data_IF_460395099574
#
_entry.id   IF_460395099574
#
_cell.length_a   1.000
_cell.length_b   1.000
_cell.length_c   1.000
_cell.angle_alpha   90.00
_cell.angle_beta   90.00
_cell.angle_gamma   90.00
#
_symmetry.space_group_name_H-M   'P 1'
#
loop_
_entity.id
_entity.type
_entity.pdbx_description
1 polymer ?
#
# COMPACT_ATOMS: atom_id res chain seq x y z
N UNK A 1 -26.90 -23.86 13.67
CA UNK A 1 -25.89 -22.64 13.02
C UNK A 1 -26.35 -21.44 13.86
N UNK A 2 -25.31 -21.12 14.34
CA UNK A 2 -24.93 -20.00 15.83
C UNK A 2 -25.89 -18.90 14.50
N UNK A 3 -26.67 -17.94 14.33
CA UNK A 3 -27.08 -16.33 13.11
C UNK A 3 -26.12 -15.58 14.39
N UNK A 4 -25.43 -14.71 13.91
CA UNK A 4 -24.61 -13.92 14.63
C UNK A 4 -25.34 -12.71 14.90
N UNK A 5 -25.50 -12.05 15.49
CA UNK A 5 -26.56 -10.96 15.88
C UNK A 5 -26.10 -9.85 14.80
N UNK A 6 -27.79 -8.61 14.60
CA UNK A 6 -27.60 -8.41 13.19
C UNK A 6 -26.28 -6.88 13.42
N UNK A 7 -26.29 -6.38 14.79
CA UNK A 7 -25.38 -5.49 14.94
C UNK A 7 -24.27 -5.63 14.54
N UNK A 8 -23.51 -7.25 14.78
CA UNK A 8 -21.74 -7.61 14.63
C UNK A 8 -22.03 -7.97 13.17
N UNK A 9 -23.07 -8.31 12.79
CA UNK A 9 -22.85 -8.27 11.05
C UNK A 9 -23.12 -7.18 10.51
N UNK A 10 -23.10 -5.99 10.57
CA UNK A 10 -23.78 -4.83 10.22
C UNK A 10 -22.16 -3.97 10.54
N UNK A 11 -21.69 -4.32 11.72
CA UNK A 11 -20.68 -3.70 12.37
C UNK A 11 -18.84 -4.32 11.18
N UNK A 12 -18.98 -5.68 10.79
CA UNK A 12 -18.33 -6.21 10.40
C UNK A 12 -17.84 -6.26 9.08
N UNK A 13 -19.46 -5.89 8.03
CA UNK A 13 -19.59 -5.51 7.10
C UNK A 13 -18.79 -4.37 6.44
N UNK A 14 -19.11 -3.09 7.75
CA UNK A 14 -18.77 -1.97 7.23
C UNK A 14 -17.14 -2.21 7.94
N UNK A 15 -16.40 -2.36 8.79
CA UNK A 15 -15.24 -2.59 8.64
C UNK A 15 -14.59 -3.50 7.30
N UNK A 16 -15.18 -4.16 6.71
CA UNK A 16 -14.95 -4.50 5.24
C UNK A 16 -14.72 -3.30 4.14
N UNK A 17 -15.61 -2.79 4.21
CA UNK A 17 -16.61 -1.17 3.28
C UNK A 17 -15.51 -0.46 3.48
N UNK A 18 -15.20 -0.45 4.80
CA UNK A 18 -14.06 0.64 4.90
C UNK A 18 -12.75 0.56 4.77
N UNK A 19 -12.82 -0.78 4.70
CA UNK A 19 -11.27 -1.58 4.23
C UNK A 19 -10.63 -1.34 2.79
N UNK A 20 -12.11 -1.17 1.87
CA UNK A 20 -11.95 -0.98 0.51
C UNK A 20 -11.73 0.91 -0.17
N UNK A 21 -12.41 1.21 1.00
CA UNK A 21 -12.44 2.81 0.76
C UNK A 21 -11.44 3.43 1.00
N UNK A 22 -10.51 3.07 2.37
CA UNK A 22 -9.19 3.46 2.96
C UNK A 22 -8.04 3.35 1.84
N UNK A 23 -8.47 1.96 0.88
CA UNK A 23 -7.55 1.74 0.56
C UNK A 23 -6.87 2.46 -0.88
N UNK A 24 -7.95 3.14 -1.40
CA UNK A 24 -8.29 4.39 -2.20
C UNK A 24 -7.74 5.81 -1.77
N UNK A 25 -7.43 5.86 -0.41
CA UNK A 25 -6.98 7.16 -0.14
C UNK A 25 -5.77 7.49 -1.14
N UNK A 26 -5.30 8.93 -1.11
CA UNK A 26 -4.57 9.30 -2.12
C UNK A 26 -3.27 8.50 -1.68
N UNK A 27 -2.73 8.80 -0.52
CA UNK A 27 -1.47 8.17 -0.59
C UNK A 27 -1.23 7.09 -0.46
N UNK A 28 -1.81 5.92 -0.52
CA UNK A 28 -2.50 4.23 -1.23
C UNK A 28 -2.12 4.24 -2.50
N UNK A 29 -2.95 5.19 -3.41
CA UNK A 29 -2.67 5.11 -4.57
C UNK A 29 -1.77 5.40 -5.34
N UNK A 30 -1.30 6.98 -4.72
CA UNK A 30 -0.40 7.56 -5.36
C UNK A 30 0.96 6.56 -5.09
N UNK A 31 1.34 6.05 -3.84
CA UNK A 31 2.75 4.86 -3.47
C UNK A 31 2.47 3.64 -4.41
N UNK A 32 1.58 3.17 -4.71
CA UNK A 32 1.46 1.66 -5.25
C UNK A 32 1.41 2.63 -6.47
N UNK A 33 0.85 3.65 -7.59
CA UNK A 33 1.16 3.77 -8.86
C UNK A 33 2.75 4.35 -9.24
N UNK A 34 2.98 5.16 -7.90
CA UNK A 34 4.72 4.84 -8.51
C UNK A 34 5.89 3.85 -8.19
N UNK A 35 5.68 3.45 -7.30
CA UNK A 35 6.57 1.73 -7.12
C UNK A 35 5.91 0.91 -8.14
N UNK A 36 4.94 0.61 -9.11
CA UNK A 36 3.82 -0.33 -9.95
C UNK A 36 5.33 -0.30 -11.30
N UNK A 37 5.61 -1.20 -11.48
CA UNK A 37 6.44 -1.36 -12.96
C UNK A 37 5.79 -1.61 -13.62
N UNK A 38 5.71 -0.34 -14.75
CA UNK A 38 5.01 -0.41 -16.29
C UNK A 38 5.21 -1.37 -16.79
N UNK A 39 6.32 -2.08 -17.28
CA UNK A 39 6.61 -3.13 -17.83
C UNK A 39 5.84 -4.28 -17.34
N UNK A 40 5.46 -4.64 -15.84
CA UNK A 40 5.13 -5.97 -14.84
C UNK A 40 3.78 -6.26 -15.70
N UNK A 41 4.18 -7.54 -15.95
CA UNK A 41 2.95 -8.74 -16.65
C UNK A 41 2.16 -8.58 -15.54
N UNK A 42 0.49 -8.96 -15.16
CA UNK A 42 -0.92 -9.14 -14.41
C UNK A 42 -0.17 -9.61 -13.21
N UNK A 43 0.70 -11.03 -13.30
CA UNK A 43 0.82 -11.65 -12.41
C UNK A 43 1.84 -10.75 -11.04
N UNK A 44 2.78 -10.16 -11.89
CA UNK A 44 3.64 -9.40 -10.75
C UNK A 44 3.03 -8.52 -10.46
N UNK A 45 2.15 -7.72 -11.43
CA UNK A 45 1.37 -6.19 -10.81
C UNK A 45 0.53 -6.58 -9.38
N UNK A 46 -0.16 -7.84 -9.36
CA UNK A 46 -1.01 -8.17 -8.52
C UNK A 46 -0.26 -9.02 -7.19
N UNK A 47 0.80 -9.53 -7.86
CA UNK A 47 1.77 -9.93 -6.33
C UNK A 47 2.51 -8.79 -5.84
N UNK A 48 2.71 -7.62 -6.56
CA UNK A 48 3.25 -6.61 -5.49
C UNK A 48 1.97 -5.92 -4.60
N UNK A 49 0.87 -5.76 -5.70
CA UNK A 49 -0.07 -5.38 -4.78
C UNK A 49 -0.52 -6.23 -3.44
N UNK A 50 -0.92 -7.64 -3.46
CA UNK A 50 -1.11 -8.24 -2.56
C UNK A 50 0.10 -8.25 -1.41
N UNK A 51 1.25 -8.23 -1.78
CA UNK A 51 2.03 -8.03 -0.59
C UNK A 51 2.42 -6.67 -0.19
N UNK A 52 2.33 -5.72 -0.86
CA UNK A 52 2.00 -4.14 0.03
C UNK A 52 0.70 -4.84 0.75
N UNK A 53 -0.22 -5.00 0.08
CA UNK A 53 -1.85 -4.99 1.12
C UNK A 53 -1.43 -6.20 2.42
N UNK A 54 -0.58 -7.38 2.46
CA UNK A 54 -0.40 -7.95 3.36
C UNK A 54 0.69 -6.84 4.15
N UNK A 55 1.50 -6.50 4.26
CA UNK A 55 2.45 -5.15 4.96
C UNK A 55 2.11 -4.30 5.37
N UNK A 56 0.98 -4.01 4.94
CA UNK A 56 -0.49 -2.84 5.07
C UNK A 56 -0.85 -3.79 6.52
N UNK A 57 -2.09 -4.40 6.09
CA UNK A 57 -2.31 -5.43 7.36
C UNK A 57 -2.01 -6.05 8.49
N UNK A 58 -0.91 -6.39 8.45
CA UNK A 58 0.21 -6.56 8.97
C UNK A 58 0.64 -5.54 10.06
N UNK A 59 0.56 -4.68 10.13
CA UNK A 59 1.32 -3.50 10.63
C UNK A 59 -0.19 -2.65 11.44
N UNK A 60 -1.57 -2.99 10.55
CA UNK A 60 -2.97 -2.69 11.47
C UNK A 60 -3.14 -3.78 12.49
N UNK A 61 -2.71 -4.76 12.36
CA UNK A 61 -3.19 -6.28 12.99
C UNK A 61 -2.34 -5.81 14.22
N UNK A 62 -1.43 -6.13 14.12
CA UNK A 62 -0.31 -5.80 15.35
C UNK A 62 -0.46 -4.39 16.60
N UNK A 63 -0.26 -3.34 15.53
CA UNK A 63 -0.79 -2.61 16.13
C UNK A 63 -2.23 -2.18 16.57
N UNK A 64 -3.13 -2.47 16.22
CA UNK A 64 -4.54 -2.78 16.56
C UNK A 64 -4.95 -3.73 17.99
N UNK A 65 -3.81 -5.07 17.70
CA UNK A 65 -3.82 -6.30 18.91
C UNK A 65 -3.48 -5.50 19.86
N UNK A 66 -2.37 -4.45 19.80
CA UNK A 66 -1.71 -3.76 21.13
C UNK A 66 -2.77 -2.70 21.38
N UNK A 67 -3.38 -2.14 20.75
CA UNK A 67 -4.63 -0.95 21.32
C UNK A 67 -5.60 -1.68 21.83
N UNK A 68 -5.78 -2.66 21.35
CA UNK A 68 -7.69 -3.78 21.96
C UNK A 68 -6.70 -4.41 23.09
N UNK A 69 -5.76 -4.94 23.38
CA UNK A 69 -5.49 -5.34 24.60
C UNK A 69 -5.07 -4.50 25.57
N UNK A 70 -3.93 -3.20 25.44
CA UNK A 70 -3.86 -2.14 26.28
C UNK A 70 -5.55 -1.62 26.96
N UNK A 71 -6.54 -1.63 26.11
CA UNK A 71 -7.47 -0.83 26.08
C UNK A 71 -6.99 0.68 26.23
N UNK A 72 -6.19 1.48 25.41
CA UNK A 72 -5.24 2.53 25.19
C UNK A 72 -5.75 3.15 23.86
N UNK A 73 -6.27 4.53 23.51
CA UNK A 73 -5.94 5.29 22.44
C UNK A 73 -4.82 5.15 21.86
N UNK A 74 -4.66 5.14 20.36
CA UNK A 74 -3.23 5.80 19.54
C UNK A 74 -2.97 7.22 20.12
N UNK A 75 -1.53 7.79 20.94
CA UNK A 75 -0.96 8.75 21.01
C UNK A 75 -1.15 9.57 19.44
N UNK A 76 -1.94 11.08 19.69
CA UNK A 76 -1.76 12.07 18.76
C UNK A 76 -0.64 11.80 18.03
N UNK A 77 0.89 12.54 19.21
CA UNK A 77 1.89 12.38 18.24
C UNK A 77 2.30 11.65 17.71
N UNK A 78 2.26 10.18 17.90
CA UNK A 78 2.26 8.86 17.37
C UNK A 78 1.67 8.76 15.62
N UNK A 79 0.61 9.43 15.79
CA UNK A 79 -0.34 9.25 14.87
C UNK A 79 0.26 10.50 13.57
N UNK A 80 0.80 11.55 13.81
CA UNK A 80 1.33 12.27 13.35
C UNK A 80 2.61 11.67 13.06
N UNK A 81 3.73 11.64 13.61
CA UNK A 81 4.84 10.63 13.23
C UNK A 81 4.80 10.20 12.13
N UNK A 82 3.58 8.89 12.23
CA UNK A 82 3.68 8.35 11.39
C UNK A 82 3.02 8.76 9.64
N UNK A 83 2.07 9.42 9.67
CA UNK A 83 1.18 10.53 8.56
C UNK A 83 2.80 11.20 8.26
N UNK A 84 3.70 11.92 8.97
CA UNK A 84 4.88 12.69 8.48
C UNK A 84 5.78 11.41 7.79
N UNK A 85 6.23 10.21 8.57
CA UNK A 85 6.99 9.00 7.78
C UNK A 85 6.29 9.06 6.28
N UNK A 86 4.98 9.22 6.44
CA UNK A 86 4.14 8.60 4.74
C UNK A 86 4.59 9.47 3.95
N UNK A 87 4.49 11.02 4.44
CA UNK A 87 4.84 11.66 3.93
C UNK A 87 6.72 11.50 2.79
N UNK A 88 7.18 11.80 3.80
CA UNK A 88 8.56 11.12 3.45
C UNK A 88 8.90 10.10 2.40
N UNK A 89 8.34 9.21 2.51
CA UNK A 89 8.17 8.07 1.46
C UNK A 89 7.49 8.50 0.24
N UNK A 90 6.21 8.99 0.42
CA UNK A 90 5.68 9.57 -1.05
C UNK A 90 6.73 10.34 -1.82
N UNK A 91 7.35 11.80 -0.89
CA UNK A 91 8.31 12.27 -1.65
C UNK A 91 9.47 11.32 -1.88
N UNK A 92 10.28 10.32 -1.55
CA UNK A 92 11.16 9.90 -2.22
C UNK A 92 11.04 9.06 -3.24
N UNK A 93 9.12 8.03 -3.27
CA UNK A 93 8.84 7.60 -4.21
C UNK A 93 8.88 8.85 -5.69
N UNK A 94 8.23 9.66 -5.42
CA UNK A 94 7.61 10.60 -7.02
C UNK A 94 9.52 10.88 -7.12
N UNK A 95 10.48 11.24 -6.23
CA UNK A 95 12.03 11.72 -7.08
C UNK A 95 12.03 10.55 -7.61
N UNK A 96 12.49 9.27 -6.93
CA UNK A 96 12.77 8.13 -7.71
C UNK A 96 12.05 7.94 -9.23
N UNK A 97 10.76 7.43 -9.33
CA UNK A 97 10.28 7.92 -10.69
C UNK A 97 11.04 8.65 -11.49
N UNK A 98 10.86 10.40 -10.99
CA UNK A 98 11.53 11.17 -12.07
C UNK A 98 13.24 10.95 -12.30
N UNK A 99 13.64 10.59 -11.13
CA UNK A 99 15.02 10.12 -11.37
C UNK A 99 14.90 9.14 -12.70
N UNK A 100 14.50 8.27 -12.73
CA UNK A 100 14.23 6.66 -13.49
C UNK A 100 13.85 7.19 -14.65
N UNK A 101 13.02 7.69 -15.26
CA UNK A 101 12.55 8.68 -16.22
C UNK A 101 13.70 9.46 -17.02
N UNK A 102 14.23 10.40 -16.19
CA UNK A 102 15.34 11.06 -16.78
C UNK A 102 16.57 10.17 -17.12
N UNK A 103 16.91 9.54 -16.47
CA UNK A 103 18.04 8.63 -16.58
C UNK A 103 17.98 7.12 -17.81
N UNK A 104 16.68 7.62 -18.28
CA UNK A 104 16.47 6.35 -19.38
C UNK A 104 16.11 5.33 -19.28
N UNK A 105 15.76 5.05 -18.62
CA UNK A 105 15.40 3.47 -17.78
C UNK A 105 16.66 2.55 -18.34
N UNK A 106 17.52 2.72 -17.59
CA UNK A 106 18.77 1.89 -18.41
C UNK A 106 18.56 0.22 -17.95
N UNK A 107 18.26 -0.44 -18.85
CA UNK A 107 17.91 -2.02 -18.68
C UNK A 107 19.39 -2.55 -18.27
N UNK A 108 20.19 -2.35 -16.86
CA UNK A 108 21.12 -2.92 -16.29
C UNK A 108 20.83 -4.58 -16.67
N UNK A 109 20.93 -5.04 -18.13
CA UNK A 109 20.95 -6.65 -18.44
C UNK A 109 22.62 -7.15 -18.30
N UNK A 110 22.64 -8.62 -17.14
CA UNK A 110 23.69 -9.06 -17.81
C UNK A 110 23.06 -10.35 -17.78
N UNK A 111 23.19 -11.30 -18.47
CA UNK A 111 23.00 -12.20 -19.28
C UNK A 111 24.49 -13.66 -18.89
N UNK A 112 24.12 -14.76 -18.68
CA UNK A 112 25.44 -15.64 -18.85
C UNK A 112 24.08 -16.97 -19.60
N UNK A 113 24.44 -17.49 -20.14
CA UNK A 113 23.86 -19.23 -20.47
C UNK A 113 25.60 -19.51 -19.87
N UNK A 114 25.34 -20.77 -19.64
CA UNK A 114 26.66 -22.01 -19.55
C UNK A 114 26.99 -22.75 -18.16
N UNK A 115 26.15 -23.80 -18.02
CA UNK A 115 26.38 -24.92 -17.44
C UNK A 115 27.05 -24.72 -15.86
N UNK A 116 27.63 -24.04 -15.47
CA UNK A 116 28.19 -23.89 -14.35
C UNK A 116 27.96 -22.39 -13.46
N UNK A 117 27.32 -22.25 -12.58
CA UNK A 117 27.65 -20.97 -11.76
C UNK A 117 27.93 -19.86 -12.08
N UNK A 118 27.29 -18.97 -12.91
CA UNK A 118 27.37 -17.23 -12.62
C UNK A 118 26.27 -16.63 -12.11
N UNK A 119 26.53 -15.99 -10.84
CA UNK A 119 25.24 -14.84 -10.69
C UNK A 119 25.87 -13.12 -10.66
N UNK A 120 25.03 -12.67 -11.22
CA UNK A 120 25.63 -11.37 -11.48
C UNK A 120 24.18 -10.58 -10.85
N UNK A 121 24.08 -9.53 -9.75
CA UNK A 121 23.23 -8.78 -9.25
C UNK A 121 23.31 -7.40 -9.61
N UNK A 122 22.09 -7.35 -10.34
CA UNK A 122 22.09 -5.69 -10.83
C UNK A 122 20.50 -5.55 -10.95
N UNK A 123 20.39 -3.99 -10.45
CA UNK A 123 19.19 -3.28 -10.02
C UNK A 123 17.81 -3.40 -10.55
N UNK A 124 16.99 -4.59 -10.28
CA UNK A 124 15.34 -5.31 -10.90
C UNK A 124 15.24 -6.58 -10.64
N UNK A 125 15.71 -7.20 -9.49
CA UNK A 125 15.35 -8.33 -9.09
C UNK A 125 13.94 -8.37 -8.55
N UNK A 126 13.17 -9.80 -9.20
CA UNK A 126 11.83 -9.24 -8.33
C UNK A 126 11.61 -9.88 -6.92
N UNK A 127 12.88 -10.32 -6.04
CA UNK A 127 13.06 -10.51 -4.89
C UNK A 127 12.94 -9.20 -4.36
N UNK A 128 13.59 -8.27 -5.06
CA UNK A 128 13.90 -6.85 -4.34
C UNK A 128 12.66 -5.99 -4.32
N UNK A 129 11.41 -6.05 -5.47
CA UNK A 129 10.47 -5.70 -5.73
C UNK A 129 9.00 -6.25 -4.37
N UNK A 130 9.47 -7.37 -4.14
CA UNK A 130 8.51 -8.02 -3.43
C UNK A 130 8.71 -7.53 -2.07
N UNK A 131 10.11 -7.64 -1.49
CA UNK A 131 10.50 -7.08 0.13
C UNK A 131 10.01 -5.65 -0.13
N UNK A 132 10.34 -4.51 -1.20
CA UNK A 132 9.79 -3.21 -1.13
C UNK A 132 8.17 -2.99 -1.05
N UNK A 133 7.11 -3.54 -1.69
CA UNK A 133 6.48 -3.75 -1.78
C UNK A 133 5.68 -4.06 0.28
N UNK A 134 6.00 -5.16 0.55
CA UNK A 134 5.84 -5.60 1.73
C UNK A 134 6.27 -4.38 2.90
N UNK A 135 7.57 -3.74 2.79
CA UNK A 135 8.31 -2.79 3.63
C UNK A 135 6.98 -1.38 3.48
N UNK A 136 6.92 -1.11 1.94
CA UNK A 136 5.76 0.18 2.00
C UNK A 136 4.38 -0.13 2.53
N UNK A 137 4.41 -1.29 2.27
CA UNK A 137 2.52 -1.71 2.67
C UNK A 137 2.61 -1.67 4.68
N UNK A 138 4.26 -1.97 5.06
CA UNK A 138 4.06 -2.08 6.57
C UNK A 138 4.09 -0.53 7.19
N UNK A 139 5.04 0.31 6.51
CA UNK A 139 5.09 2.00 6.37
C UNK A 139 3.44 2.43 6.38
N UNK A 140 2.99 1.90 5.28
CA UNK A 140 1.38 2.94 5.21
C UNK A 140 0.56 2.25 6.06
N UNK A 141 0.81 0.95 6.50
CA UNK A 141 0.17 0.60 7.55
C UNK A 141 0.06 0.78 9.24
N UNK A 142 1.10 1.74 9.40
CA UNK A 142 1.29 2.52 10.51
C UNK A 142 0.40 3.82 10.56
N UNK A 143 0.15 4.64 9.59
CA UNK A 143 -0.13 5.69 9.38
C UNK A 143 -1.66 5.16 8.95
N UNK A 144 -2.69 5.95 9.51
CA UNK A 144 -4.35 5.52 9.01
C UNK A 144 -4.66 5.48 10.58
N UNK A 145 -5.12 7.06 10.97
CA UNK A 145 -5.44 7.21 12.01
C UNK A 145 -7.18 6.93 11.90
N UNK A 146 -7.77 7.22 11.00
CA UNK A 146 -9.19 6.80 10.56
C UNK A 146 -9.51 5.41 10.58
N UNK A 147 -8.74 4.19 10.70
CA UNK A 147 -8.98 3.06 10.75
C UNK A 147 -9.15 2.16 11.88
N UNK A 148 -7.88 2.64 13.13
CA UNK A 148 -7.88 2.64 14.09
C UNK A 148 -9.15 3.72 15.08
N UNK A 149 -9.39 4.98 14.69
CA UNK A 149 -10.50 5.47 15.78
C UNK A 149 -11.57 4.56 15.88
N UNK A 150 -12.34 3.94 14.89
CA UNK A 150 -13.29 3.09 14.86
C UNK A 150 -13.50 2.39 15.98
N UNK A 151 -12.06 1.41 16.52
CA UNK A 151 -11.35 0.76 17.82
C UNK A 151 -11.81 1.40 18.86
N UNK A 152 -11.76 2.57 19.21
CA UNK A 152 -11.93 3.03 20.73
C UNK A 152 -13.17 2.88 21.28
N UNK A 153 -14.33 2.54 20.28
CA UNK A 153 -15.66 1.93 21.17
C UNK A 153 -15.49 1.07 21.00
N UNK A 154 -14.91 -0.17 20.08
CA UNK A 154 -14.48 -1.65 20.78
C UNK A 154 -13.79 -2.22 21.40
N UNK A 155 -12.79 -1.38 21.54
CA UNK A 155 -11.15 -1.58 22.46
C UNK A 155 -12.12 -1.31 24.11
N UNK A 156 -13.02 -0.83 24.40
CA UNK A 156 -13.85 0.06 25.75
C UNK A 156 -14.91 -1.53 25.92
N UNK A 157 -15.03 -1.89 24.72
CA UNK A 157 -16.25 -3.28 24.84
C UNK A 157 -15.69 -4.43 25.25
N UNK A 158 -16.41 -4.96 25.71
CA UNK A 158 -15.72 -6.71 26.75
C UNK A 158 -15.72 -7.54 25.40
N UNK A 159 -15.79 -7.24 24.23
CA UNK A 159 -14.96 -8.47 23.18
C UNK A 159 -14.08 -8.16 22.44
N UNK A 160 -12.52 -8.21 22.46
CA UNK A 160 -11.85 -7.97 21.57
C UNK A 160 -11.90 -8.79 20.50
N UNK A 161 -12.45 -9.64 20.23
CA UNK A 161 -11.86 -10.94 19.61
C UNK A 161 -13.24 -10.30 18.05
N UNK A 162 -13.97 -9.37 18.76
CA UNK A 162 -14.84 -8.47 17.77
C UNK A 162 -14.35 -7.52 17.16
N UNK A 163 -13.07 -6.69 17.52
CA UNK A 163 -12.38 -5.98 17.23
C UNK A 163 -11.24 -6.52 16.18
N UNK A 164 -10.82 -7.64 16.65
CA UNK A 164 -9.84 -8.33 15.56
C UNK A 164 -10.33 -8.60 14.17
N UNK A 165 -11.80 -9.41 14.97
CA UNK A 165 -12.92 -9.91 13.78
C UNK A 165 -12.58 -8.40 12.74
N UNK A 166 -13.25 -7.40 13.18
CA UNK A 166 -13.10 -5.95 12.19
C UNK A 166 -11.82 -5.67 11.78
N UNK A 167 -11.23 -6.15 12.57
CA UNK A 167 -9.30 -5.54 11.62
C UNK A 167 -8.99 -6.36 10.38
N UNK A 168 -9.15 -7.68 10.58
CA UNK A 168 -9.12 -8.49 9.33
C UNK A 168 -10.29 -8.23 8.26
N UNK A 169 -11.27 -8.04 8.55
CA UNK A 169 -12.23 -7.70 7.71
C UNK A 169 -11.86 -6.31 6.52
N UNK A 170 -11.08 -5.42 7.83
CA UNK A 170 -11.09 -4.26 7.06
C UNK A 170 -9.69 -4.28 5.75
N UNK A 171 -8.55 -5.12 6.78
CA UNK A 171 -7.56 -5.83 6.25
C UNK A 171 -7.82 -6.41 5.19
N UNK A 172 -8.63 -7.02 4.78
CA UNK A 172 -9.08 -8.24 3.73
C UNK A 172 -9.96 -6.68 2.32
N UNK A 173 -10.99 -5.71 3.02
CA UNK A 173 -11.32 -4.58 2.30
C UNK A 173 -10.04 -4.34 1.33
N UNK A 174 -8.76 -3.99 1.89
CA UNK A 174 -7.41 -3.33 1.88
C UNK A 174 -6.99 -3.99 0.17
N UNK A 175 -6.85 -5.43 0.91
CA UNK A 175 -6.57 -6.22 0.20
C UNK A 175 -7.27 -6.19 -1.17
N UNK A 176 -8.18 -6.65 -1.17
CA UNK A 176 -9.54 -6.39 -2.14
C UNK A 176 -9.41 -5.33 -3.48
N UNK A 177 -9.45 -4.40 -2.56
CA UNK A 177 -9.35 -3.15 -3.41
C UNK A 177 -7.93 -2.70 -4.46
N UNK A 178 -6.94 -2.80 -3.40
CA UNK A 178 -5.79 -3.21 -3.93
C UNK A 178 -5.16 -3.94 -5.05
N UNK A 179 -5.93 -4.94 -4.86
CA UNK A 179 -5.62 -5.62 -6.23
C UNK A 179 -6.60 -5.50 -7.13
N UNK A 180 -7.69 -4.64 -6.93
CA UNK A 180 -8.63 -4.40 -8.27
C UNK A 180 -7.76 -3.07 -9.09
N UNK A 181 -7.62 -2.45 -7.97
CA UNK A 181 -6.68 -0.82 -8.41
C UNK A 181 -5.36 -1.38 -9.31
N UNK A 182 -4.49 -1.78 -8.83
CA UNK A 182 -3.76 -2.59 -9.16
C UNK A 182 -3.71 -3.30 -10.41
N UNK A 183 -4.92 -3.99 -10.87
CA UNK A 183 -5.25 -4.76 -11.95
C UNK A 183 -5.84 -3.60 -13.38
N UNK A 184 -6.45 -2.68 -12.66
CA UNK A 184 -7.21 -1.64 -13.49
C UNK A 184 -5.68 -0.67 -14.19
N UNK A 185 -4.86 -0.22 -13.17
CA UNK A 185 -4.24 0.67 -13.17
C UNK A 185 -2.85 -0.09 -14.38
N UNK A 186 -2.69 -1.40 -13.85
CA UNK A 186 -1.44 -2.07 -14.70
C UNK A 186 -2.27 -2.49 -16.23
N UNK A 187 -3.71 -2.50 -16.46
CA UNK A 187 -4.01 -2.76 -17.85
C UNK A 187 -3.77 -1.17 -18.00
N UNK A 188 -4.37 -0.70 -18.07
CA UNK A 188 -4.38 0.89 -18.26
C UNK A 188 -2.84 1.58 -18.74
N UNK A 189 -1.84 1.14 -17.67
CA UNK A 189 -0.24 1.51 -18.14
C UNK A 189 -0.16 0.88 -19.97
N UNK A 190 -0.50 -0.82 -19.65
CA UNK A 190 0.72 -1.79 -21.17
C UNK A 190 -0.69 -1.45 -22.19
N UNK A 191 -2.19 -0.67 -22.13
CA UNK A 191 -2.49 0.22 -23.02
C UNK A 191 -1.99 1.21 -23.49
N UNK A 192 -1.92 1.74 -23.02
CA UNK A 192 -1.32 3.27 -23.00
C UNK A 192 -0.01 3.21 -23.56
N UNK A 193 0.84 2.27 -23.45
CA UNK A 193 2.01 1.83 -23.66
C UNK A 193 2.29 1.78 -24.92
N UNK A 194 0.78 1.31 -25.82
CA UNK A 194 0.88 0.10 -26.75
C UNK A 194 0.45 1.71 -28.37
N UNK A 195 0.04 2.62 -27.38
CA UNK A 195 -0.29 3.93 -27.93
C UNK A 195 1.18 5.05 -28.43
N UNK A 196 2.32 4.43 -27.39
CA UNK A 196 3.37 5.71 -27.09
C UNK A 196 4.11 5.82 -26.42
N UNK A 197 5.07 5.82 -25.84
CA UNK A 197 5.98 5.99 -24.91
C UNK A 197 6.05 7.28 -24.01
N UNK A 198 5.90 8.08 -24.82
CA UNK A 198 5.63 9.69 -24.25
C UNK A 198 4.37 9.79 -23.61
N UNK A 199 3.14 9.24 -24.03
CA UNK A 199 2.07 9.17 -23.25
C UNK A 199 2.02 8.08 -22.12
N UNK A 200 2.74 6.97 -21.62
CA UNK A 200 2.69 6.79 -20.67
C UNK A 200 3.99 7.29 -19.29
N UNK A 201 5.00 7.69 -20.24
CA UNK A 201 6.05 8.66 -19.13
C UNK A 201 5.33 10.11 -18.70
N UNK A 202 4.15 10.81 -19.77
CA UNK A 202 3.77 11.66 -19.07
C UNK A 202 2.53 11.30 -17.95
N UNK A 203 1.77 9.87 -17.99
CA UNK A 203 1.19 9.70 -16.89
C UNK A 203 1.86 9.82 -15.68
N UNK A 204 2.92 9.01 -15.79
CA UNK A 204 4.10 8.54 -14.76
C UNK A 204 4.04 9.87 -14.51
N UNK A 205 4.89 11.19 -14.73
CA UNK A 205 5.36 12.22 -14.17
C UNK A 205 4.28 12.69 -13.41
N UNK A 206 3.09 12.96 -14.11
CA UNK A 206 1.67 12.98 -13.88
C UNK A 206 1.44 12.26 -11.92
N UNK A 207 1.58 11.18 -11.46
CA UNK A 207 1.77 10.22 -10.47
C UNK A 207 2.94 10.90 -9.61
N UNK A 208 4.18 10.94 -10.37
CA UNK A 208 4.96 11.62 -9.09
C UNK A 208 4.78 12.84 -8.96
N UNK A 209 4.37 13.93 -9.50
CA UNK A 209 4.49 15.18 -8.71
C UNK A 209 3.61 15.10 -7.84
N UNK A 210 2.49 14.56 -7.88
CA UNK A 210 1.00 14.15 -7.04
C UNK A 210 1.32 13.77 -5.87
N UNK A 211 2.09 12.37 -6.20
CA UNK A 211 2.87 11.74 -4.55
C UNK A 211 3.87 13.26 -4.09
N UNK A 212 4.63 13.44 -4.76
CA UNK A 212 5.35 14.91 -4.06
C UNK A 212 4.52 15.77 -3.26
N UNK A 213 3.61 16.30 -4.26
CA UNK A 213 2.56 17.61 -3.60
C UNK A 213 1.60 17.03 -2.66
N UNK A 214 1.59 15.62 -2.56
CA UNK A 214 0.31 15.09 -0.88
C UNK A 214 1.53 14.64 0.04
N UNK A 215 2.39 14.42 -0.59
CA UNK A 215 3.60 14.14 0.62
C UNK A 215 3.85 15.05 1.18
N UNK A 216 4.39 16.13 0.63
CA UNK A 216 4.06 17.60 1.31
C UNK A 216 3.46 18.49 2.15
N UNK A 217 1.93 18.00 1.35
CA UNK A 217 0.51 18.48 2.35
C UNK A 217 0.80 17.72 3.47
N UNK A 218 1.39 16.39 3.84
CA UNK A 218 1.06 15.53 4.81
C UNK A 218 2.19 16.23 6.10
N UNK A 219 3.27 16.70 5.70
CA UNK A 219 4.57 17.16 6.63
C UNK A 219 3.79 18.76 6.45
N UNK A 220 3.06 19.57 6.25
CA UNK A 220 2.46 20.48 7.04
C UNK A 220 1.20 20.56 7.68
N UNK A 221 0.35 19.37 7.86
CA UNK A 221 -0.61 19.20 8.44
C UNK A 221 -0.27 18.24 10.07
N UNK A 222 0.89 18.01 10.39
CA UNK A 222 1.17 17.65 11.79
C UNK A 222 1.83 18.75 12.37
#
# INVERSE_FOLDING_TARGET
MIALPTQTLSLLTMGFGLGLLHALDPDHVLAVANLGDARAGRRATLSFCARWALGHGAALLVIGALVLLAGMAVPNDLSAAAEHLVGWVLIALGVTTLWRLWAGEAPVQWHCHGVDGAHLHVAGLPAHQGRRALLVGLLHGTAGSAALLVLAPLASAANPWLGMSYLVLFALGVLAAMLAFGGVLGAGLRHLRGQGAGVASGLRILVALAAMAFGLSLLRAG
#
